data_IF_236810798648
#
_entry.id   IF_236810798648
#
_cell.length_a   1.000
_cell.length_b   1.000
_cell.length_c   1.000
_cell.angle_alpha   90.00
_cell.angle_beta   90.00
_cell.angle_gamma   90.00
#
_symmetry.space_group_name_H-M   'P 1'
#
loop_
_entity.id
_entity.type
_entity.pdbx_description
1 polymer ?
#
# COMPACT_ATOMS: atom_id res chain seq x y z
N UNK A 1 -25.85 7.10 20.20
CA UNK A 1 -25.60 7.57 19.28
C UNK A 1 -24.38 6.47 18.32
N UNK A 2 -24.99 5.74 17.58
CA UNK A 2 -24.07 4.81 16.76
C UNK A 2 -23.03 5.84 16.18
N UNK A 3 -22.07 6.35 15.85
CA UNK A 3 -21.58 6.68 14.81
C UNK A 3 -21.46 5.97 13.31
N UNK A 4 -22.32 6.18 12.53
CA UNK A 4 -22.12 4.98 11.06
C UNK A 4 -20.27 5.39 10.78
N UNK A 5 -19.52 4.76 11.05
CA UNK A 5 -18.37 5.38 10.79
C UNK A 5 -18.31 4.10 9.26
N UNK A 6 -18.11 4.34 8.23
CA UNK A 6 -18.10 4.60 6.78
C UNK A 6 -17.15 3.44 6.87
N UNK A 7 -17.07 1.90 7.29
CA UNK A 7 -16.16 1.08 7.04
C UNK A 7 -15.27 1.39 5.28
N UNK A 8 -15.91 1.77 4.82
CA UNK A 8 -15.56 1.65 3.08
C UNK A 8 -14.12 2.55 2.89
N UNK A 9 -14.51 3.72 4.26
CA UNK A 9 -13.37 4.29 3.81
C UNK A 9 -12.31 5.06 4.40
N UNK A 10 -12.35 3.88 5.75
CA UNK A 10 -11.62 3.53 6.40
C UNK A 10 -10.09 2.86 6.22
N UNK A 11 -8.64 2.89 6.25
CA UNK A 11 -7.78 2.18 6.13
C UNK A 11 -7.32 2.29 6.98
N UNK A 12 -7.58 1.27 7.60
CA UNK A 12 -6.48 0.54 8.59
C UNK A 12 -4.76 1.12 8.75
N UNK A 13 -3.91 1.46 9.59
CA UNK A 13 -2.29 0.99 9.26
C UNK A 13 -2.06 0.37 10.64
N UNK A 14 -1.33 -0.83 10.45
CA UNK A 14 -0.87 -1.78 11.04
C UNK A 14 0.66 -2.18 10.93
N UNK A 15 1.51 -2.40 12.26
CA UNK A 15 2.83 -2.51 12.40
C UNK A 15 3.23 -3.93 12.41
N UNK A 16 2.32 -4.34 12.89
CA UNK A 16 2.73 -5.85 13.17
C UNK A 16 1.24 -6.33 13.52
N UNK A 17 1.63 -8.16 13.45
CA UNK A 17 0.28 -9.26 13.54
C UNK A 17 -0.46 -8.72 14.66
N UNK A 18 0.02 -8.60 16.13
CA UNK A 18 -0.97 -8.16 17.15
C UNK A 18 -1.41 -7.35 17.29
N UNK A 19 -1.01 -6.23 16.04
CA UNK A 19 -1.76 -4.94 16.46
C UNK A 19 -3.07 -4.97 15.70
N UNK A 20 -2.99 -6.14 14.06
CA UNK A 20 -3.88 -6.41 13.21
C UNK A 20 -4.98 -7.19 13.62
N UNK A 21 -4.91 -8.44 14.86
CA UNK A 21 -5.34 -8.60 15.45
C UNK A 21 -6.30 -7.99 16.57
N UNK A 22 -5.89 -7.57 17.31
CA UNK A 22 -6.44 -6.36 18.17
C UNK A 22 -7.11 -5.62 17.50
N UNK A 23 -6.88 -4.63 16.53
CA UNK A 23 -8.07 -3.79 16.07
C UNK A 23 -8.96 -4.91 15.39
N UNK A 24 -8.83 -6.11 14.75
CA UNK A 24 -10.06 -6.67 14.18
C UNK A 24 -10.58 -7.52 15.41
N UNK A 25 -10.37 -7.51 16.66
CA UNK A 25 -11.36 -7.91 17.66
C UNK A 25 -12.30 -6.66 18.13
N UNK A 26 -11.65 -5.45 18.00
CA UNK A 26 -12.95 -4.38 18.32
C UNK A 26 -13.24 -3.82 17.24
N UNK A 27 -12.94 -4.26 15.96
CA UNK A 27 -13.83 -3.92 14.62
C UNK A 27 -13.60 -4.49 13.52
N UNK A 28 -14.25 -5.09 12.63
CA UNK A 28 -14.12 -5.43 11.39
C UNK A 28 -13.61 -4.80 10.21
N UNK A 29 -12.86 -3.54 10.38
CA UNK A 29 -12.35 -2.91 9.52
C UNK A 29 -12.04 -4.18 7.81
N UNK A 30 -12.60 -3.19 6.98
CA UNK A 30 -12.55 -3.88 5.57
C UNK A 30 -11.45 -3.99 4.55
N UNK A 31 -10.23 -2.87 5.35
CA UNK A 31 -9.21 -2.08 4.52
C UNK A 31 -8.03 -2.24 5.21
N UNK A 32 -7.06 -2.62 5.62
CA UNK A 32 -5.48 -2.40 5.83
C UNK A 32 -4.52 -2.30 5.39
N UNK A 33 -3.68 -1.51 5.55
CA UNK A 33 -2.28 -1.49 5.13
C UNK A 33 -1.23 -2.02 6.16
N UNK A 34 -0.25 -2.85 5.73
CA UNK A 34 0.81 -2.91 6.81
C UNK A 34 2.00 -1.82 6.80
N UNK A 35 2.48 -2.11 7.62
CA UNK A 35 3.49 -1.17 7.29
C UNK A 35 5.06 -1.60 7.93
N UNK A 36 6.44 -2.07 7.39
CA UNK A 36 7.50 -2.34 7.48
C UNK A 36 8.04 -1.61 8.16
N UNK A 37 9.24 -1.99 8.73
CA UNK A 37 10.65 -1.14 9.17
C UNK A 37 11.89 -2.01 8.98
N UNK A 38 13.13 -1.65 8.43
CA UNK A 38 13.67 -2.55 8.28
C UNK A 38 14.32 -3.75 8.73
N UNK A 39 13.09 -4.32 7.92
CA UNK A 39 13.20 -6.17 7.93
C UNK A 39 14.11 -6.75 7.25
N UNK A 40 14.88 -7.72 7.11
CA UNK A 40 15.66 -8.65 6.43
C UNK A 40 14.47 -9.06 5.57
N UNK A 41 15.05 -9.63 3.90
CA UNK A 41 14.55 -9.95 3.34
C UNK A 41 13.10 -11.57 3.50
N UNK A 42 13.65 -12.58 4.54
CA UNK A 42 13.37 -13.28 4.87
C UNK A 42 11.89 -13.27 5.63
N UNK A 43 12.53 -12.14 6.74
CA UNK A 43 11.42 -11.59 7.54
C UNK A 43 10.34 -10.83 6.52
N UNK A 44 10.21 -10.06 5.67
CA UNK A 44 9.45 -9.39 5.06
C UNK A 44 8.87 -10.44 3.98
N UNK A 45 9.24 -11.44 3.67
CA UNK A 45 8.42 -12.97 3.11
C UNK A 45 7.39 -13.73 4.01
N UNK A 46 7.18 -13.45 5.07
CA UNK A 46 6.63 -13.88 6.34
C UNK A 46 5.74 -12.71 6.53
N UNK A 47 6.00 -11.62 6.20
CA UNK A 47 4.71 -10.27 6.32
C UNK A 47 4.16 -10.35 5.29
N UNK A 48 4.53 -10.39 3.74
CA UNK A 48 3.93 -10.80 3.13
C UNK A 48 2.73 -12.02 2.70
N UNK A 49 3.20 -13.34 3.19
CA UNK A 49 2.68 -14.51 3.18
C UNK A 49 1.36 -13.99 4.57
N UNK A 50 1.79 -13.15 5.45
CA UNK A 50 0.66 -13.39 6.64
C UNK A 50 -0.30 -11.97 5.92
N UNK A 51 0.55 -10.93 5.44
CA UNK A 51 -0.80 -10.15 4.42
C UNK A 51 -1.92 -10.60 3.30
N UNK A 52 -1.25 -12.26 2.53
CA UNK A 52 -1.75 -12.59 1.99
C UNK A 52 -3.06 -13.59 2.46
N UNK A 53 -2.94 -14.07 3.45
CA UNK A 53 -3.51 -15.02 4.13
C UNK A 53 -4.64 -14.43 4.76
N UNK A 54 -4.56 -13.07 4.77
CA UNK A 54 -5.22 -11.93 5.96
C UNK A 54 -6.24 -11.12 4.90
N UNK A 55 -6.29 -11.04 3.49
CA UNK A 55 -6.69 -10.21 2.43
C UNK A 55 -6.66 -8.43 2.97
N UNK A 56 -4.81 -8.23 3.45
CA UNK A 56 -4.49 -7.06 3.39
C UNK A 56 -3.67 -6.79 2.19
N UNK A 57 -4.11 -5.86 1.58
CA UNK A 57 -3.81 -5.61 0.37
C UNK A 57 -2.66 -4.18 -0.23
N UNK A 58 -2.41 -4.07 0.81
CA UNK A 58 -1.52 -3.16 1.05
C UNK A 58 -0.10 -3.26 1.65
N UNK A 59 1.12 -3.36 1.30
CA UNK A 59 1.92 -2.90 2.50
C UNK A 59 3.01 -1.85 2.01
N UNK A 60 3.60 -1.18 3.06
CA UNK A 60 4.09 0.04 3.05
C UNK A 60 5.50 0.15 3.56
N UNK A 61 6.72 0.29 3.12
CA UNK A 61 8.14 0.02 2.87
C UNK A 61 9.07 1.79 3.32
N UNK A 62 10.06 1.65 4.22
CA UNK A 62 10.81 2.85 4.15
C UNK A 62 11.63 2.82 2.56
N UNK A 63 11.72 3.84 2.22
CA UNK A 63 12.36 3.96 0.75
C UNK A 63 13.76 3.28 0.77
N UNK A 64 13.93 2.62 1.41
CA UNK A 64 15.83 2.32 1.74
C UNK A 64 15.65 0.49 1.68
N UNK A 65 14.23 0.07 1.89
CA UNK A 65 13.76 -1.12 1.78
C UNK A 65 12.91 -1.77 0.98
N UNK A 66 13.00 -0.29 -0.55
CA UNK A 66 12.46 -0.88 -1.89
C UNK A 66 13.75 -1.54 -2.92
N UNK A 67 13.72 -2.98 -3.18
CA UNK A 67 14.37 -3.40 -4.29
C UNK A 67 13.53 -4.33 -5.23
N UNK A 68 14.07 -5.15 -6.13
CA UNK A 68 13.58 -5.35 -6.87
C UNK A 68 12.72 -6.93 -6.68
N UNK A 69 13.40 -7.85 -6.20
CA UNK A 69 12.89 -8.93 -4.81
C UNK A 69 11.56 -8.60 -4.41
N UNK A 70 11.59 -7.52 -3.50
CA UNK A 70 10.75 -7.77 -2.64
C UNK A 70 9.37 -6.86 -3.64
N UNK A 71 9.86 -6.13 -4.39
CA UNK A 71 8.54 -5.67 -5.63
C UNK A 71 7.74 -6.72 -6.83
N UNK A 72 8.88 -7.38 -6.79
CA UNK A 72 8.78 -8.95 -7.30
C UNK A 72 7.71 -9.62 -6.63
N UNK A 73 7.90 -9.88 -5.36
CA UNK A 73 7.32 -10.77 -4.34
C UNK A 73 6.13 -10.01 -4.38
N UNK A 74 5.85 -8.71 -4.33
CA UNK A 74 4.15 -8.05 -3.97
C UNK A 74 3.30 -8.49 -5.02
N UNK A 75 4.03 -8.28 -6.44
CA UNK A 75 3.29 -8.19 -7.80
C UNK A 75 3.17 -9.80 -8.45
N UNK A 76 3.66 -10.62 -7.60
CA UNK A 76 3.35 -12.06 -7.39
C UNK A 76 2.03 -12.76 -6.77
N UNK A 77 2.00 -12.06 -5.35
CA UNK A 77 1.41 -11.99 -4.78
C UNK A 77 0.10 -11.15 -4.59
N UNK A 78 -0.28 -10.13 -5.48
CA UNK A 78 -0.87 -9.14 -5.89
C UNK A 78 -1.82 -8.02 -4.76
N UNK A 79 0.14 -7.74 -3.73
CA UNK A 79 -0.07 -6.53 -2.58
C UNK A 79 0.31 -5.66 -3.41
N UNK A 80 -0.34 -4.33 -3.07
CA UNK A 80 0.18 -3.16 -3.65
C UNK A 80 1.22 -2.63 -2.55
N UNK A 81 2.08 -2.15 -3.17
CA UNK A 81 3.42 -1.66 -2.48
C UNK A 81 3.43 0.33 -2.51
N UNK A 82 3.78 0.56 -1.52
CA UNK A 82 4.07 2.03 -0.90
C UNK A 82 5.05 1.85 -0.37
N UNK A 83 5.54 3.78 -0.59
CA UNK A 83 6.87 3.95 -0.17
C UNK A 83 7.11 4.73 0.91
N UNK A 84 7.26 5.48 1.80
CA UNK A 84 7.55 6.88 2.67
C UNK A 84 8.89 6.88 3.33
N UNK A 85 9.09 8.48 3.31
CA UNK A 85 8.49 9.63 2.64
C UNK A 85 9.32 10.38 1.66
N UNK A 86 8.53 10.29 0.49
CA UNK A 86 9.53 10.44 -0.57
C UNK A 86 8.74 12.09 -1.38
N UNK A 87 9.60 13.27 -0.42
CA UNK A 87 9.03 14.05 -0.61
C UNK A 87 9.92 15.12 -2.33
N UNK A 88 10.27 14.33 -3.01
CA UNK A 88 10.91 14.53 -4.43
C UNK A 88 10.13 13.48 -5.57
N UNK A 89 9.57 14.49 -6.62
CA UNK A 89 8.88 14.00 -7.90
C UNK A 89 9.87 13.18 -8.56
N UNK A 90 11.17 13.20 -8.89
CA UNK A 90 11.88 12.70 -9.63
C UNK A 90 12.21 10.99 -8.92
N UNK A 91 12.21 11.35 -7.39
CA UNK A 91 12.55 9.93 -6.53
C UNK A 91 11.14 8.95 -6.91
N UNK A 92 10.28 9.73 -6.78
CA UNK A 92 8.86 9.01 -6.86
C UNK A 92 8.27 8.71 -7.96
N UNK A 93 9.02 9.20 -9.04
CA UNK A 93 8.95 8.18 -10.26
C UNK A 93 10.04 7.05 -10.68
N UNK A 94 10.58 7.25 -10.27
CA UNK A 94 11.55 6.20 -10.28
C UNK A 94 10.97 5.26 -9.26
N UNK A 95 10.63 5.32 -8.17
CA UNK A 95 9.88 4.55 -7.54
C UNK A 95 8.51 3.48 -7.83
N UNK A 96 8.18 4.48 -8.65
CA UNK A 96 6.89 3.74 -9.43
C UNK A 96 7.59 3.19 -10.73
N UNK A 97 8.48 3.08 -11.17
CA UNK A 97 9.29 2.44 -12.67
C UNK A 97 9.82 1.33 -11.81
N UNK A 98 10.13 0.88 -10.38
CA UNK A 98 10.48 -0.17 -9.66
C UNK A 98 9.58 -1.27 -9.58
N UNK A 99 8.56 -0.63 -9.62
CA UNK A 99 6.67 -1.30 -9.30
C UNK A 99 6.01 -0.63 -7.97
N UNK A 100 6.99 0.33 -7.37
CA UNK A 100 6.06 0.91 -6.00
C UNK A 100 4.36 1.25 -6.51
N UNK A 101 3.61 1.31 -6.28
CA UNK A 101 2.26 1.59 -6.79
C UNK A 101 2.35 3.07 -6.39
N UNK A 102 2.14 3.85 -5.12
CA UNK A 102 2.26 4.82 -4.74
C UNK A 102 3.57 5.21 -3.24
N UNK A 103 3.59 6.73 -4.01
CA UNK A 103 4.43 7.36 -2.12
C UNK A 103 3.78 7.71 -1.13
N UNK A 104 4.10 8.12 -0.38
CA UNK A 104 3.72 9.06 0.91
C UNK A 104 4.81 9.96 0.99
N UNK A 105 4.14 11.22 0.97
CA UNK A 105 4.86 12.63 0.73
C UNK A 105 4.20 13.40 1.27
N UNK A 106 4.72 14.50 1.91
CA UNK A 106 4.22 15.87 2.73
C UNK A 106 4.09 16.95 1.63
N UNK A 107 4.54 16.90 0.80
CA UNK A 107 4.48 17.89 -0.19
C UNK A 107 4.38 17.87 -1.83
N UNK A 108 4.66 16.82 -2.21
CA UNK A 108 4.02 16.39 -3.66
C UNK A 108 2.43 15.93 -3.49
N UNK A 109 2.05 16.99 -4.76
CA UNK A 109 0.73 16.74 -5.33
C UNK A 109 0.31 15.37 -6.62
N UNK A 110 -0.83 15.26 -6.56
CA UNK A 110 -1.00 13.94 -7.20
C UNK A 110 -0.64 14.03 -9.20
N UNK A 111 -0.62 15.40 -9.16
CA UNK A 111 -0.49 16.08 -10.76
C UNK A 111 1.06 16.10 -11.05
N UNK A 112 2.08 16.29 -9.50
CA UNK A 112 3.51 16.56 -9.67
C UNK A 112 3.91 15.21 -10.33
N UNK A 113 3.38 14.03 -9.70
CA UNK A 113 3.62 12.24 -9.66
C UNK A 113 2.91 12.10 -10.96
N UNK A 114 3.00 11.70 -12.19
CA UNK A 114 2.72 11.33 -13.43
C UNK A 114 2.10 9.86 -13.33
N UNK A 115 0.38 9.93 -12.90
CA UNK A 115 0.49 7.81 -13.03
C UNK A 115 -0.61 7.74 -13.75
N UNK A 116 0.38 8.03 -15.16
CA UNK A 116 -0.24 7.34 -16.86
C UNK A 116 1.02 6.01 -16.62
N UNK A 117 2.23 6.21 -15.77
CA UNK A 117 3.09 5.34 -15.72
C UNK A 117 2.81 3.74 -15.16
N UNK A 118 1.98 3.79 -13.91
CA UNK A 118 1.46 3.44 -13.31
C UNK A 118 0.17 2.37 -13.59
N UNK A 119 -0.55 3.22 -14.58
CA UNK A 119 -1.93 2.29 -15.48
C UNK A 119 -1.52 1.51 -16.37
N UNK A 120 -0.41 2.20 -17.23
CA UNK A 120 0.14 1.09 -18.09
C UNK A 120 0.34 -0.01 -18.02
N UNK A 121 1.57 0.12 -17.04
CA UNK A 121 2.35 -1.07 -16.15
C UNK A 121 1.78 -2.27 -15.58
N UNK A 122 0.71 -1.57 -14.66
CA UNK A 122 -0.19 -2.42 -13.73
C UNK A 122 -1.87 -2.26 -13.56
N UNK A 123 -2.37 -2.49 -14.96
CA UNK A 123 -3.47 -2.32 -15.08
C UNK A 123 -4.71 -2.83 -14.72
N UNK A 124 -4.46 -3.93 -14.09
CA UNK A 124 -4.74 -4.55 -13.60
C UNK A 124 -5.25 -4.65 -12.22
N UNK A 125 -4.00 -4.32 -11.80
CA UNK A 125 -4.27 -3.66 -10.03
C UNK A 125 -5.02 -1.79 -9.84
N UNK A 126 -4.56 -1.20 -10.88
CA UNK A 126 -4.86 0.17 -10.82
C UNK A 126 -6.42 0.62 -10.72
N UNK A 127 -6.97 -0.51 -12.06
CA UNK A 127 -8.78 -0.65 -11.99
C UNK A 127 -9.28 -1.24 -10.74
N UNK A 128 -8.76 -1.83 -10.22
CA UNK A 128 -9.25 -2.02 -8.79
C UNK A 128 -9.38 -1.69 -7.63
N UNK A 129 -8.01 -1.13 -7.56
CA UNK A 129 -7.32 -0.36 -6.11
C UNK A 129 -8.33 0.97 -6.73
N UNK A 130 -8.58 2.07 -7.47
CA UNK A 130 -9.05 3.03 -7.51
C UNK A 130 -10.97 2.89 -7.82
N UNK A 131 -11.21 1.96 -8.16
CA UNK A 131 -12.81 1.54 -7.48
C UNK A 131 -12.93 1.35 -6.27
N UNK A 132 -12.31 0.26 -5.58
CA UNK A 132 -12.62 -0.26 -4.64
C UNK A 132 -12.60 0.88 -2.96
N UNK A 133 -11.05 1.77 -3.16
CA UNK A 133 -10.27 2.60 -2.00
C UNK A 133 -11.11 4.04 -1.98
N UNK A 134 -11.37 4.50 -3.30
CA UNK A 134 -11.25 5.91 -3.55
C UNK A 134 -12.07 6.33 -4.27
N UNK A 135 -14.00 5.63 -4.31
CA UNK A 135 -14.68 6.02 -5.07
C UNK A 135 -15.21 7.35 -5.91
N UNK A 136 -14.13 8.21 -5.31
CA UNK A 136 -14.22 9.75 -5.58
C UNK A 136 -13.09 10.52 -6.28
N UNK A 137 -12.26 9.79 -6.74
CA UNK A 137 -10.81 10.44 -7.41
C UNK A 137 -11.30 10.47 -9.00
N UNK A 138 -12.17 10.62 -9.71
CA UNK A 138 -12.83 10.28 -10.92
C UNK A 138 -14.07 11.41 -11.26
N UNK A 139 -13.10 12.41 -10.60
CA UNK A 139 -13.59 14.36 -11.29
C UNK A 139 -12.29 14.78 -11.47
#
# INVERSE_FOLDING_TARGET
RQMCIRDSRVIVQVYNQRMYWAVKSVHPFKHFVYTTYKQPDAAFYKVVKFCKQNGIEAITSPKNDINDYRMELLAKQGIYSYTHSVNNAYFAKEFMKLGVYGVYSDFLSPAQVNNSYIRANCPRFASRYVKTILPGINQ
#
